data_IF_114960898900
#
_entry.id   IF_114960898900
#
_cell.length_a   1.000
_cell.length_b   1.000
_cell.length_c   1.000
_cell.angle_alpha   90.00
_cell.angle_beta   90.00
_cell.angle_gamma   90.00
#
_symmetry.space_group_name_H-M   'P 1'
#
loop_
_entity.id
_entity.type
_entity.pdbx_description
1 polymer ?
#
# COMPACT_ATOMS: atom_id res chain seq x y z
N UNK A 1 64.24 -70.63 -8.37
CA UNK A 1 63.87 -69.76 -7.76
C UNK A 1 63.17 -68.63 -8.67
N UNK A 2 63.83 -68.13 -9.64
CA UNK A 2 63.30 -67.09 -10.81
C UNK A 2 61.97 -67.10 -11.37
N UNK A 3 61.46 -68.66 -11.36
CA UNK A 3 60.44 -68.60 -12.24
C UNK A 3 59.52 -68.42 -11.03
N UNK A 4 59.16 -68.78 -9.76
CA UNK A 4 57.80 -68.04 -8.72
C UNK A 4 58.51 -66.76 -9.05
N UNK A 5 59.09 -66.16 -8.35
CA UNK A 5 59.10 -64.80 -8.07
C UNK A 5 58.25 -64.05 -9.03
N UNK A 6 58.68 -64.65 -10.65
CA UNK A 6 58.00 -63.98 -11.58
C UNK A 6 56.47 -64.35 -11.91
N UNK A 7 56.01 -65.36 -11.53
CA UNK A 7 54.28 -65.96 -11.41
C UNK A 7 53.88 -64.65 -10.57
N UNK A 8 54.07 -64.87 -9.24
CA UNK A 8 54.05 -63.82 -7.70
C UNK A 8 53.82 -62.75 -8.36
N UNK A 9 54.80 -61.97 -9.19
CA UNK A 9 54.72 -60.59 -9.40
C UNK A 9 53.76 -60.66 -10.68
N UNK A 10 53.63 -61.48 -11.56
CA UNK A 10 52.45 -60.95 -12.91
C UNK A 10 51.04 -61.65 -11.86
N UNK A 11 51.15 -62.19 -11.23
CA UNK A 11 49.33 -62.15 -10.49
C UNK A 11 49.33 -61.24 -9.52
N UNK A 12 50.62 -60.38 -8.96
CA UNK A 12 50.19 -59.41 -8.17
C UNK A 12 49.80 -58.36 -8.78
N UNK A 13 50.79 -58.60 -10.29
CA UNK A 13 50.15 -57.14 -10.97
C UNK A 13 48.71 -57.15 -11.91
N UNK A 14 48.37 -58.20 -11.92
CA UNK A 14 47.12 -58.41 -12.61
C UNK A 14 46.05 -58.26 -11.53
N UNK A 15 46.25 -58.90 -9.94
CA UNK A 15 45.16 -58.11 -9.04
C UNK A 15 44.93 -56.98 -8.91
N UNK A 16 46.53 -56.15 -8.71
CA UNK A 16 46.34 -54.62 -8.81
C UNK A 16 45.96 -54.22 -9.73
N UNK A 17 46.18 -54.53 -11.34
CA UNK A 17 45.77 -53.99 -12.15
C UNK A 17 44.19 -54.11 -12.47
N UNK A 18 43.10 -55.40 -11.98
CA UNK A 18 42.20 -55.79 -11.58
C UNK A 18 41.19 -55.11 -11.13
N UNK A 19 41.66 -54.49 -9.93
CA UNK A 19 40.81 -53.89 -8.53
C UNK A 19 41.35 -52.49 -8.81
N UNK A 20 42.55 -51.85 -9.79
CA UNK A 20 42.46 -50.86 -10.88
C UNK A 20 40.73 -50.30 -11.45
N UNK A 21 40.88 -51.52 -12.27
CA UNK A 21 39.71 -51.11 -13.36
C UNK A 21 38.59 -51.25 -12.82
N UNK A 22 38.62 -51.89 -11.83
CA UNK A 22 36.67 -51.62 -10.81
C UNK A 22 36.77 -50.46 -10.34
N UNK A 23 37.96 -49.85 -9.61
CA UNK A 23 38.11 -48.91 -9.20
C UNK A 23 37.72 -47.78 -10.04
N UNK A 24 38.02 -47.32 -11.12
CA UNK A 24 38.12 -46.60 -12.81
C UNK A 24 36.54 -46.75 -12.98
N UNK A 25 35.82 -48.02 -13.32
CA UNK A 25 34.38 -48.13 -13.48
C UNK A 25 33.69 -47.22 -12.48
N UNK A 26 33.46 -47.58 -11.19
CA UNK A 26 32.76 -47.06 -10.18
C UNK A 26 33.30 -45.59 -10.20
N UNK A 27 34.50 -45.13 -10.60
CA UNK A 27 34.40 -44.03 -10.46
C UNK A 27 34.04 -43.22 -11.64
N UNK A 28 33.63 -43.78 -12.83
CA UNK A 28 33.39 -43.44 -13.95
C UNK A 28 34.05 -42.82 -14.70
N UNK A 29 35.94 -43.02 -14.30
CA UNK A 29 37.25 -42.01 -14.89
C UNK A 29 37.10 -43.65 -16.54
N UNK A 30 37.63 -42.62 -17.38
CA UNK A 30 38.16 -43.46 -18.56
C UNK A 30 39.11 -44.12 -18.51
N UNK A 31 39.70 -44.69 -20.06
CA UNK A 31 40.55 -45.36 -20.13
C UNK A 31 42.24 -44.79 -20.35
N UNK A 32 42.72 -44.24 -19.43
CA UNK A 32 43.76 -43.63 -19.36
C UNK A 32 44.91 -44.31 -18.63
N UNK A 33 46.56 -44.49 -19.84
CA UNK A 33 47.27 -45.65 -19.35
C UNK A 33 47.75 -45.68 -17.64
N UNK A 34 47.58 -44.25 -17.33
CA UNK A 34 48.33 -44.26 -15.94
C UNK A 34 47.56 -43.62 -15.33
N UNK A 35 46.95 -44.45 -13.67
CA UNK A 35 46.04 -43.61 -12.88
C UNK A 35 46.23 -42.97 -11.82
N UNK A 36 47.41 -42.70 -12.10
CA UNK A 36 47.96 -41.67 -10.87
C UNK A 36 48.15 -40.03 -11.78
N UNK A 37 47.74 -40.24 -12.67
CA UNK A 37 47.55 -39.01 -13.55
C UNK A 37 45.92 -38.57 -13.49
N UNK A 38 45.39 -39.47 -13.56
CA UNK A 38 43.58 -39.46 -13.52
C UNK A 38 43.37 -39.04 -12.30
N UNK A 39 44.02 -39.27 -11.12
CA UNK A 39 43.42 -39.14 -9.38
C UNK A 39 44.05 -37.70 -9.50
N UNK A 40 45.53 -37.65 -10.25
CA UNK A 40 45.89 -36.07 -9.52
C UNK A 40 44.94 -34.81 -10.62
N UNK A 41 44.78 -35.25 -11.72
CA UNK A 41 43.61 -34.27 -12.81
C UNK A 41 42.44 -34.28 -11.89
N UNK A 42 41.52 -34.91 -11.08
CA UNK A 42 40.38 -35.21 -10.19
C UNK A 42 41.06 -34.29 -8.94
N UNK A 43 41.62 -34.47 -8.35
CA UNK A 43 42.03 -33.76 -7.12
C UNK A 43 42.08 -32.10 -7.56
N UNK A 44 43.21 -31.80 -8.93
CA UNK A 44 43.32 -30.39 -9.39
C UNK A 44 41.86 -29.80 -9.24
N UNK A 45 41.10 -30.86 -9.88
CA UNK A 45 39.53 -30.18 -10.30
C UNK A 45 38.71 -30.17 -9.28
N UNK A 46 38.70 -30.79 -8.41
CA UNK A 46 38.41 -30.82 -7.34
C UNK A 46 38.46 -29.35 -6.21
N UNK A 47 40.15 -29.58 -6.32
CA UNK A 47 40.77 -28.02 -5.16
C UNK A 47 40.35 -26.89 -5.77
N UNK A 48 40.28 -26.70 -7.53
CA UNK A 48 39.58 -25.65 -8.24
C UNK A 48 38.12 -25.74 -8.00
N UNK A 49 37.16 -26.57 -7.56
CA UNK A 49 35.59 -26.56 -7.71
C UNK A 49 35.87 -25.52 -6.39
N UNK A 50 36.27 -26.28 -5.27
CA UNK A 50 36.85 -25.83 -3.96
C UNK A 50 36.90 -24.50 -3.96
N UNK A 51 37.92 -23.83 -4.46
CA UNK A 51 38.33 -22.71 -4.70
C UNK A 51 37.01 -21.79 -5.19
N UNK A 52 36.89 -22.05 -5.93
CA UNK A 52 35.58 -21.02 -7.04
C UNK A 52 34.31 -20.96 -6.10
N UNK A 53 34.01 -22.08 -5.46
CA UNK A 53 32.64 -22.41 -4.56
C UNK A 53 33.20 -21.45 -3.72
N UNK A 54 34.33 -21.32 -3.08
CA UNK A 54 34.47 -20.45 -1.95
C UNK A 54 35.13 -18.72 -2.20
N UNK A 55 35.18 -18.10 -3.35
CA UNK A 55 35.31 -17.38 -4.12
C UNK A 55 34.04 -16.83 -3.97
N UNK A 56 32.82 -17.71 -4.45
CA UNK A 56 31.84 -17.26 -4.67
C UNK A 56 30.76 -16.70 -3.36
N UNK A 57 31.52 -17.67 -2.27
CA UNK A 57 30.59 -17.78 -1.19
C UNK A 57 31.42 -16.33 -0.49
N UNK A 58 32.47 -15.85 -0.46
CA UNK A 58 33.15 -15.09 0.02
C UNK A 58 32.72 -13.37 -0.51
N UNK A 59 31.82 -13.34 -2.14
CA UNK A 59 31.27 -12.57 -2.79
C UNK A 59 30.50 -12.76 -2.57
N UNK A 60 29.31 -13.52 -2.07
CA UNK A 60 28.08 -13.33 -1.44
C UNK A 60 27.92 -12.95 -0.43
N UNK A 61 28.92 -13.28 0.52
CA UNK A 61 28.89 -12.58 1.61
C UNK A 61 29.10 -11.19 2.20
N UNK A 62 30.26 -10.62 0.92
CA UNK A 62 30.49 -9.69 0.70
C UNK A 62 29.55 -8.46 0.36
N UNK A 63 28.67 -8.61 -0.71
CA UNK A 63 27.09 -8.22 -1.22
C UNK A 63 26.13 -8.22 0.14
N UNK A 64 26.01 -9.22 0.97
CA UNK A 64 25.08 -8.63 1.75
C UNK A 64 25.80 -8.49 2.71
N UNK A 65 26.61 -7.88 3.31
CA UNK A 65 27.41 -6.99 3.96
C UNK A 65 27.33 -5.92 3.66
N UNK A 66 27.47 -5.26 2.23
CA UNK A 66 26.92 -4.24 1.46
C UNK A 66 25.53 -3.37 1.69
N UNK A 67 25.19 -3.91 1.88
CA UNK A 67 23.36 -4.33 1.92
C UNK A 67 23.07 -3.34 3.12
N UNK A 68 22.43 -2.20 3.32
CA UNK A 68 22.42 -1.06 4.44
C UNK A 68 21.09 -2.49 5.10
N UNK A 69 20.53 -3.19 4.58
CA UNK A 69 19.00 -4.10 5.04
C UNK A 69 19.45 -5.48 5.86
N UNK A 70 18.70 -6.07 6.77
CA UNK A 70 19.01 -7.47 7.39
C UNK A 70 18.88 -8.07 6.35
N UNK A 71 19.81 -9.27 5.89
CA UNK A 71 19.40 -10.61 4.92
C UNK A 71 19.53 -11.28 6.39
N UNK A 72 18.41 -12.59 5.88
CA UNK A 72 18.69 -13.89 6.69
C UNK A 72 18.16 -14.64 6.28
N UNK A 73 18.99 -15.72 5.76
CA UNK A 73 18.24 -17.10 5.06
C UNK A 73 17.87 -17.97 6.20
N UNK A 74 16.85 -18.72 6.14
CA UNK A 74 16.30 -19.90 6.89
C UNK A 74 15.87 -20.65 6.35
N UNK A 75 16.24 -21.99 7.08
CA UNK A 75 16.00 -23.72 6.14
C UNK A 75 14.24 -23.56 5.78
N UNK A 76 13.82 -25.18 5.31
CA UNK A 76 12.88 -25.85 5.20
C UNK A 76 11.69 -25.59 6.54
N UNK A 77 12.70 -25.57 7.72
CA UNK A 77 11.94 -26.11 9.02
C UNK A 77 12.20 -24.56 9.42
N UNK A 78 12.26 -23.56 8.91
CA UNK A 78 12.43 -21.95 9.79
C UNK A 78 13.17 -21.68 10.65
N UNK A 79 14.65 -22.51 10.60
CA UNK A 79 15.45 -22.00 11.65
C UNK A 79 16.43 -21.21 10.18
N UNK A 80 17.03 -20.25 11.16
CA UNK A 80 18.25 -19.55 11.00
C UNK A 80 19.06 -20.15 10.33
N UNK A 81 19.50 -20.44 9.14
CA UNK A 81 20.68 -20.66 8.49
C UNK A 81 22.03 -19.56 8.38
N UNK A 82 22.02 -18.59 7.94
CA UNK A 82 22.57 -16.92 7.67
C UNK A 82 21.90 -16.26 8.10
N UNK A 83 22.51 -14.74 8.75
CA UNK A 83 22.39 -13.46 9.13
C UNK A 83 23.45 -12.76 8.56
N UNK A 84 23.21 -11.70 7.85
CA UNK A 84 24.55 -10.26 7.74
C UNK A 84 24.54 -9.29 9.41
N UNK A 85 25.25 -8.59 9.29
CA UNK A 85 25.49 -7.76 10.61
C UNK A 85 24.73 -6.84 10.57
N UNK A 86 23.93 -6.24 9.43
CA UNK A 86 22.63 -5.26 9.42
C UNK A 86 21.62 -6.27 9.96
N UNK A 87 21.47 -7.63 10.05
CA UNK A 87 20.13 -8.35 10.76
C UNK A 87 20.30 -8.44 12.13
N UNK A 88 21.22 -8.82 12.13
CA UNK A 88 22.12 -8.80 14.11
C UNK A 88 21.98 -7.55 14.81
N UNK A 89 22.15 -6.45 14.10
CA UNK A 89 21.83 -5.20 14.51
C UNK A 89 20.52 -4.74 14.79
N UNK A 90 19.37 -4.92 14.07
CA UNK A 90 18.46 -4.90 14.09
C UNK A 90 17.35 -5.58 14.77
N UNK A 91 18.04 -6.72 15.45
CA UNK A 91 17.60 -7.50 16.36
C UNK A 91 18.29 -7.77 17.64
N UNK A 92 19.60 -6.57 17.48
CA UNK A 92 20.11 -6.24 18.79
C UNK A 92 20.57 -7.50 19.04
N UNK A 93 21.01 -8.60 18.28
CA UNK A 93 21.92 -9.66 18.51
C UNK A 93 23.21 -9.62 18.33
N UNK A 94 24.59 -10.24 19.13
CA UNK A 94 26.04 -10.44 18.95
C UNK A 94 25.55 -11.07 17.36
N UNK A 95 27.07 -10.50 16.86
CA UNK A 95 27.10 -11.59 15.41
C UNK A 95 27.21 -13.30 15.56
N UNK A 96 26.44 -14.08 14.87
CA UNK A 96 26.55 -15.55 15.10
C UNK A 96 25.20 -15.93 15.79
N UNK A 97 25.04 -14.89 16.64
CA UNK A 97 23.83 -15.82 18.06
C UNK A 97 22.65 -15.62 17.23
N UNK A 98 22.26 -15.43 16.14
CA UNK A 98 21.12 -15.80 15.46
C UNK A 98 21.05 -17.41 14.99
N UNK A 99 22.14 -17.74 14.33
CA UNK A 99 22.52 -18.71 14.01
C UNK A 99 22.00 -20.22 14.18
N UNK A 100 21.52 -21.33 14.00
CA UNK A 100 20.54 -22.28 14.43
C UNK A 100 19.27 -22.32 15.55
N UNK A 101 19.25 -20.91 15.83
CA UNK A 101 17.79 -20.78 16.29
C UNK A 101 16.30 -20.58 15.21
N UNK A 102 15.68 -20.57 15.58
CA UNK A 102 14.06 -21.04 15.26
C UNK A 102 13.54 -19.61 14.72
N UNK A 103 12.69 -19.37 13.66
CA UNK A 103 12.38 -17.63 13.43
C UNK A 103 11.89 -17.16 14.41
N UNK A 104 10.84 -17.93 15.16
CA UNK A 104 10.51 -17.00 16.64
C UNK A 104 11.16 -16.88 17.86
N UNK A 105 12.12 -17.38 18.30
CA UNK A 105 13.30 -17.34 18.80
C UNK A 105 14.05 -15.93 18.07
N UNK A 106 14.83 -15.88 16.92
CA UNK A 106 15.57 -14.98 16.33
C UNK A 106 15.30 -13.65 16.58
N UNK A 107 13.78 -13.65 16.24
CA UNK A 107 13.05 -12.45 15.68
C UNK A 107 12.24 -11.91 17.15
N UNK A 108 11.57 -12.87 18.00
CA UNK A 108 11.33 -12.90 19.26
C UNK A 108 9.47 -12.48 18.76
N UNK A 109 9.20 -12.91 17.20
CA UNK A 109 7.86 -12.07 16.62
C UNK A 109 7.08 -12.94 16.21
N UNK A 110 6.16 -13.18 15.94
CA UNK A 110 5.22 -14.35 15.35
C UNK A 110 5.11 -14.10 14.17
N UNK A 111 4.43 -12.66 13.68
CA UNK A 111 4.37 -11.96 12.55
C UNK A 111 5.68 -12.25 11.19
N UNK A 112 6.59 -11.92 11.52
CA UNK A 112 8.04 -12.41 11.17
C UNK A 112 7.91 -14.42 10.37
N UNK A 113 7.83 -15.07 11.56
CA UNK A 113 7.62 -16.63 11.68
C UNK A 113 6.18 -17.10 10.24
N UNK A 114 5.16 -15.96 10.71
CA UNK A 114 3.98 -16.38 9.86
C UNK A 114 4.41 -15.87 8.15
N UNK A 115 5.14 -14.43 8.35
CA UNK A 115 5.71 -14.25 6.68
C UNK A 115 6.51 -15.02 6.11
N UNK A 116 7.54 -15.71 7.07
CA UNK A 116 8.26 -16.42 6.70
C UNK A 116 7.68 -18.30 5.96
N UNK A 117 6.72 -18.70 6.87
CA UNK A 117 6.01 -19.66 6.56
C UNK A 117 4.92 -19.64 5.09
N UNK A 118 4.53 -18.37 4.91
CA UNK A 118 3.55 -17.72 3.62
C UNK A 118 4.59 -18.28 2.75
N UNK A 119 5.59 -17.45 2.82
CA UNK A 119 6.48 -17.30 1.61
C UNK A 119 6.87 -18.69 1.33
N UNK A 120 7.46 -19.60 2.30
CA UNK A 120 7.38 -21.05 2.08
C UNK A 120 6.63 -22.04 1.21
N UNK A 121 5.45 -21.76 1.39
CA UNK A 121 3.99 -22.22 0.92
C UNK A 121 3.95 -21.72 -0.37
N UNK A 122 3.81 -20.34 -0.22
CA UNK A 122 3.36 -19.36 -1.63
C UNK A 122 4.41 -19.28 -2.67
N UNK A 123 5.66 -18.74 -2.08
CA UNK A 123 6.70 -18.60 -2.90
C UNK A 123 6.86 -16.82 -2.51
N UNK A 124 6.29 -16.24 -1.54
CA UNK A 124 6.58 -14.72 -1.60
C UNK A 124 5.31 -14.19 -0.70
N UNK A 125 6.46 -13.78 0.39
CA UNK A 125 5.16 -13.31 1.17
C UNK A 125 6.07 -11.65 2.03
N UNK A 126 5.52 -10.53 2.38
CA UNK A 126 5.59 -9.42 2.79
C UNK A 126 4.60 -8.50 3.54
N UNK A 127 5.23 -8.15 4.55
CA UNK A 127 4.62 -7.65 5.99
C UNK A 127 5.57 -6.42 6.08
N UNK A 128 4.85 -5.22 7.59
CA UNK A 128 5.46 -4.31 8.56
C UNK A 128 5.24 -5.17 9.93
N UNK A 129 6.61 -5.24 10.49
CA UNK A 129 6.66 -5.93 11.53
C UNK A 129 6.96 -5.03 12.55
N UNK A 130 6.88 -4.50 14.40
CA UNK A 130 7.24 -3.62 14.88
C UNK A 130 7.63 -4.70 16.07
N UNK A 131 9.20 -4.80 15.95
CA UNK A 131 9.94 -5.81 16.71
C UNK A 131 10.11 -5.14 18.12
N UNK A 132 10.11 -5.98 19.15
CA UNK A 132 9.70 -5.93 20.46
C UNK A 132 9.10 -4.87 21.52
N UNK A 133 8.01 -4.77 20.91
CA UNK A 133 6.89 -3.92 21.27
C UNK A 133 6.58 -2.44 20.77
N UNK A 134 6.24 -1.08 21.47
CA UNK A 134 5.93 -0.06 21.31
C UNK A 134 7.44 0.79 20.96
N UNK A 135 8.32 0.70 21.61
CA UNK A 135 9.28 1.02 21.51
C UNK A 135 10.83 0.42 20.56
N UNK A 136 10.59 -0.91 20.01
CA UNK A 136 11.27 -1.52 18.67
C UNK A 136 11.48 -0.91 17.75
N UNK A 137 12.11 -1.48 16.58
CA UNK A 137 12.61 -0.59 15.29
C UNK A 137 10.97 -1.47 14.38
N UNK A 138 10.80 -0.20 13.38
CA UNK A 138 9.67 -0.64 12.40
C UNK A 138 10.43 -1.59 11.15
N UNK A 139 10.01 -2.81 10.93
CA UNK A 139 10.86 -3.34 10.02
C UNK A 139 9.65 -4.05 9.03
N UNK A 140 9.98 -3.28 7.52
CA UNK A 140 9.46 -4.25 6.28
C UNK A 140 10.36 -4.97 6.03
N UNK A 141 9.48 -6.31 6.67
CA UNK A 141 9.81 -7.69 6.22
C UNK A 141 9.35 -8.16 4.96
N UNK A 142 10.64 -8.95 3.55
CA UNK A 142 10.00 -9.07 2.50
C UNK A 142 10.39 -10.47 2.47
N UNK A 143 9.78 -11.71 2.55
CA UNK A 143 10.56 -13.07 2.44
C UNK A 143 10.20 -14.08 1.16
N UNK A 144 10.73 -14.62 0.51
CA UNK A 144 10.89 -15.59 -0.79
C UNK A 144 11.34 -16.43 -0.38
N UNK A 145 10.65 -17.58 -0.93
CA UNK A 145 11.24 -19.13 -1.07
C UNK A 145 12.28 -19.38 -1.67
N UNK A 146 13.37 -19.63 -1.46
CA UNK A 146 14.98 -19.99 -1.99
C UNK A 146 14.61 -21.67 -3.23
N UNK A 147 15.42 -21.44 -3.83
CA UNK A 147 15.78 -22.67 -4.70
C UNK A 147 15.86 -23.77 -3.95
N UNK A 148 16.81 -23.95 -2.77
CA UNK A 148 17.32 -24.74 -2.19
C UNK A 148 15.96 -25.52 -1.18
N UNK A 149 15.09 -24.87 -0.81
CA UNK A 149 13.94 -25.19 -0.21
C UNK A 149 13.93 -24.16 1.13
N UNK A 150 15.11 -23.36 1.36
CA UNK A 150 14.63 -22.90 2.33
C UNK A 150 13.52 -21.10 1.90
N UNK A 151 14.08 -20.51 3.03
CA UNK A 151 13.04 -19.23 2.58
C UNK A 151 14.70 -17.69 3.19
N UNK A 152 14.53 -16.74 1.81
CA UNK A 152 15.18 -15.77 2.21
C UNK A 152 14.35 -14.82 2.72
N UNK A 153 14.79 -13.91 3.91
CA UNK A 153 14.07 -12.53 4.33
C UNK A 153 15.07 -11.65 4.04
N UNK A 154 14.44 -10.34 3.88
CA UNK A 154 15.04 -9.27 3.61
C UNK A 154 14.34 -8.32 4.61
N UNK A 155 15.40 -7.47 5.38
CA UNK A 155 14.68 -6.39 6.59
C UNK A 155 15.08 -5.25 5.98
N UNK A 156 13.68 -4.42 6.09
CA UNK A 156 14.60 -3.14 5.85
C UNK A 156 13.80 -2.14 7.17
N UNK A 157 14.67 -1.29 7.73
CA UNK A 157 14.42 -0.70 9.11
C UNK A 157 13.83 0.65 8.07
N UNK A 158 12.01 0.82 8.73
CA UNK A 158 11.46 2.41 8.41
C UNK A 158 11.21 2.92 9.55
N UNK A 159 11.80 2.77 10.47
CA UNK A 159 11.46 3.00 11.54
C UNK A 159 11.78 4.92 11.76
N UNK A 160 12.53 5.34 11.10
CA UNK A 160 12.64 6.57 10.87
C UNK A 160 11.60 7.68 10.23
N UNK A 161 11.45 6.81 8.68
CA UNK A 161 10.56 7.33 7.97
C UNK A 161 9.34 7.05 8.59
N UNK A 162 8.52 6.45 9.34
CA UNK A 162 7.29 6.08 10.31
C UNK A 162 7.44 7.58 11.28
N UNK A 163 8.42 7.43 12.05
CA UNK A 163 8.31 8.66 12.76
C UNK A 163 8.12 9.91 12.26
N UNK A 164 8.81 10.14 10.99
CA UNK A 164 8.55 11.08 10.60
C UNK A 164 7.17 11.51 9.87
N UNK A 165 6.75 10.67 9.70
CA UNK A 165 5.73 10.58 8.76
C UNK A 165 4.51 10.65 10.40
N UNK A 166 4.63 10.54 11.09
CA UNK A 166 4.24 10.46 12.57
C UNK A 166 4.10 11.96 13.29
N UNK A 167 5.53 12.76 13.45
CA UNK A 167 5.22 13.89 13.42
C UNK A 167 4.93 14.63 12.50
N UNK A 168 4.72 14.25 11.02
CA UNK A 168 4.21 15.01 10.16
C UNK A 168 2.58 15.19 10.40
N UNK A 169 2.05 13.89 10.50
CA UNK A 169 0.47 14.00 10.56
C UNK A 169 0.21 14.49 12.53
N UNK A 170 0.78 14.43 13.13
CA UNK A 170 0.37 15.06 14.51
C UNK A 170 0.64 16.59 14.41
N UNK A 171 1.65 16.97 13.51
CA UNK A 171 1.45 18.57 13.29
C UNK A 171 0.48 19.19 12.39
N UNK A 172 0.08 18.28 11.33
CA UNK A 172 -0.82 18.71 10.84
C UNK A 172 -2.46 18.68 11.49
N UNK A 173 -2.82 17.71 12.31
CA UNK A 173 -3.72 17.33 12.98
C UNK A 173 -3.79 18.90 13.71
N UNK A 174 -2.62 19.32 14.84
CA UNK A 174 -2.63 20.07 15.42
C UNK A 174 -2.91 21.44 14.94
N UNK A 175 -2.38 21.96 14.00
CA UNK A 175 -2.34 22.81 13.08
C UNK A 175 -3.73 22.91 12.29
N UNK A 176 -4.29 21.88 12.04
CA UNK A 176 -6.02 22.00 11.99
C UNK A 176 -6.81 22.34 13.30
N UNK A 177 -6.53 22.04 13.90
CA UNK A 177 -7.49 22.19 15.12
C UNK A 177 -7.36 23.77 15.73
N UNK A 178 -6.35 23.90 15.29
CA UNK A 178 -5.95 25.46 15.71
C UNK A 178 -6.19 26.86 14.83
N UNK A 179 -6.50 25.71 13.59
CA UNK A 179 -7.09 27.08 12.13
C UNK A 179 -8.91 26.49 12.44
N UNK A 180 -9.40 25.97 12.87
CA UNK A 180 -10.51 25.41 12.80
C UNK A 180 -11.65 26.23 13.77
N UNK A 181 -10.54 26.41 14.66
CA UNK A 181 -11.56 27.24 16.06
C UNK A 181 -11.70 28.74 15.72
N UNK A 182 -10.45 29.69 15.21
CA UNK A 182 -10.70 31.06 14.79
C UNK A 182 -11.73 31.20 13.96
N UNK A 183 -11.49 30.04 13.04
CA UNK A 183 -12.08 30.14 11.51
C UNK A 183 -13.98 29.86 12.04
N UNK A 184 -14.21 29.45 12.76
CA UNK A 184 -15.57 28.90 13.17
C UNK A 184 -15.97 30.36 13.99
N UNK A 185 -14.97 30.98 14.53
CA UNK A 185 -15.40 32.40 15.29
C UNK A 185 -16.08 33.43 14.39
N UNK A 186 -15.02 33.49 13.35
CA UNK A 186 -15.12 34.77 11.92
C UNK A 186 -16.39 34.24 11.51
N UNK A 187 -16.62 32.67 11.28
CA UNK A 187 -18.16 32.39 10.95
C UNK A 187 -19.17 33.07 10.94
N UNK A 188 -19.10 32.76 12.94
CA UNK A 188 -20.14 32.62 14.14
C UNK A 188 -20.17 34.39 13.77
N UNK A 189 -19.00 35.32 13.86
CA UNK A 189 -19.26 37.00 13.71
C UNK A 189 -20.12 37.35 12.92
N UNK A 190 -20.01 36.67 11.78
CA UNK A 190 -20.69 37.12 10.40
C UNK A 190 -21.74 37.47 10.15
N UNK A 191 -22.70 35.67 10.97
CA UNK A 191 -23.59 35.46 11.49
C UNK A 191 -24.21 36.40 11.88
N UNK A 192 -24.03 36.30 13.16
CA UNK A 192 -24.28 37.28 14.37
C UNK A 192 -24.81 38.68 14.04
N UNK A 193 -23.27 39.31 13.05
CA UNK A 193 -23.76 40.59 12.42
C UNK A 193 -25.15 40.70 11.38
N UNK A 194 -25.15 39.11 10.60
CA UNK A 194 -26.41 39.56 9.86
C UNK A 194 -27.69 39.06 10.51
N UNK A 195 -27.89 38.59 11.67
CA UNK A 195 -28.89 38.60 12.54
C UNK A 195 -29.41 39.85 13.07
N UNK A 196 -28.51 40.50 13.77
CA UNK A 196 -28.88 41.45 14.24
C UNK A 196 -28.93 42.71 13.80
N UNK A 197 -28.32 42.96 11.98
CA UNK A 197 -28.92 43.99 11.61
C UNK A 197 -30.28 43.35 10.92
N UNK A 198 -30.72 42.42 10.67
CA UNK A 198 -32.08 41.77 10.70
C UNK A 198 -32.96 42.29 11.78
N UNK A 199 -32.86 41.66 13.03
CA UNK A 199 -33.45 42.39 14.55
C UNK A 199 -33.49 43.81 14.61
N UNK A 200 -32.58 44.31 14.37
CA UNK A 200 -32.89 45.93 14.81
C UNK A 200 -33.59 46.64 13.64
N UNK A 201 -33.81 46.42 12.28
CA UNK A 201 -34.92 46.79 10.96
C UNK A 201 -33.77 47.80 10.78
N UNK A 202 -32.82 47.28 11.27
CA UNK A 202 -31.66 48.41 10.20
C UNK A 202 -31.30 47.82 8.76
N UNK A 203 -31.58 48.71 7.45
CA UNK A 203 -31.35 47.97 6.36
C UNK A 203 -29.81 48.12 6.50
N UNK A 204 -29.09 47.09 6.49
CA UNK A 204 -27.26 47.32 5.68
C UNK A 204 -27.38 47.89 4.98
N UNK A 205 -26.47 48.61 4.21
CA UNK A 205 -26.24 49.00 3.02
C UNK A 205 -25.91 47.93 2.31
N UNK A 206 -25.97 47.58 0.73
CA UNK A 206 -25.92 46.16 -0.41
C UNK A 206 -24.51 45.93 0.19
N UNK A 207 -23.82 46.89 0.13
CA UNK A 207 -22.22 47.03 -0.06
C UNK A 207 -21.64 46.10 1.30
N UNK A 208 -22.30 45.91 1.93
CA UNK A 208 -21.86 45.52 3.43
C UNK A 208 -22.62 44.31 4.10
N UNK A 209 -23.77 44.30 3.16
CA UNK A 209 -24.12 42.63 3.28
C UNK A 209 -24.05 41.79 2.52
N UNK A 210 -23.20 42.42 1.38
CA UNK A 210 -22.29 41.40 0.20
C UNK A 210 -20.86 40.78 0.74
N UNK A 211 -20.18 42.06 1.29
CA UNK A 211 -19.49 41.55 2.48
C UNK A 211 -19.41 40.85 3.22
N UNK A 212 -20.47 41.28 4.39
CA UNK A 212 -20.58 39.69 5.49
C UNK A 212 -21.06 38.36 4.76
N UNK A 213 -21.64 38.40 3.79
CA UNK A 213 -22.35 37.12 3.37
C UNK A 213 -20.82 36.64 2.33
N UNK A 214 -19.92 37.72 1.82
CA UNK A 214 -18.45 36.92 1.28
C UNK A 214 -17.68 36.85 2.31
N UNK A 215 -17.49 37.23 3.76
CA UNK A 215 -16.91 36.19 4.85
C UNK A 215 -17.19 35.09 4.81
N UNK A 216 -18.63 35.02 5.01
CA UNK A 216 -18.87 33.56 5.44
C UNK A 216 -18.99 32.85 4.58
N UNK A 217 -18.95 33.00 3.38
CA UNK A 217 -18.55 31.84 2.50
C UNK A 217 -16.87 31.46 2.40
N UNK A 218 -16.14 32.84 2.14
CA UNK A 218 -14.45 32.52 2.53
C UNK A 218 -13.90 31.69 3.29
N UNK A 219 -14.65 31.89 5.04
CA UNK A 219 -14.18 31.02 6.10
C UNK A 219 -14.89 29.68 5.69
N UNK A 220 -16.57 29.10 5.19
CA UNK A 220 -16.89 27.96 5.30
C UNK A 220 -15.78 27.06 4.50
N UNK A 221 -15.37 27.91 2.96
CA UNK A 221 -14.04 27.55 2.13
C UNK A 221 -12.72 26.96 2.98
N UNK A 222 -12.33 28.15 3.84
CA UNK A 222 -11.43 27.64 4.38
C UNK A 222 -11.49 26.28 5.54
N UNK A 223 -12.57 26.30 6.49
CA UNK A 223 -13.08 25.00 7.43
C UNK A 223 -12.48 23.76 6.18
N UNK A 224 -13.42 23.87 5.48
CA UNK A 224 -13.45 22.47 4.90
C UNK A 224 -11.98 22.44 3.66
N UNK A 225 -11.34 23.18 3.38
CA UNK A 225 -9.98 23.03 2.97
C UNK A 225 -9.16 22.78 4.12
N UNK A 226 -9.28 22.79 5.35
CA UNK A 226 -8.33 22.43 6.77
C UNK A 226 -8.61 21.10 6.45
N UNK A 227 -9.93 20.93 6.64
CA UNK A 227 -10.45 19.34 6.49
C UNK A 227 -10.19 18.45 6.19
N UNK A 228 -10.06 18.92 4.77
CA UNK A 228 -8.97 17.86 3.59
C UNK A 228 -8.09 18.09 3.71
N UNK A 229 -7.30 18.92 4.41
CA UNK A 229 -5.68 18.39 4.30
C UNK A 229 -5.34 17.62 5.52
N UNK A 230 -6.32 17.57 6.29
CA UNK A 230 -6.49 16.51 7.64
C UNK A 230 -6.79 15.07 7.19
N UNK A 231 -7.59 15.48 6.55
CA UNK A 231 -7.42 13.94 5.88
C UNK A 231 -6.86 12.85 4.81
N UNK A 232 -5.84 14.14 4.11
CA UNK A 232 -4.75 13.76 3.09
C UNK A 232 -3.83 13.30 4.08
N UNK A 233 -3.49 13.84 5.35
CA UNK A 233 -2.52 14.11 6.31
C UNK A 233 -2.72 12.59 7.01
N UNK A 234 -3.88 12.12 7.23
CA UNK A 234 -4.48 10.34 8.00
C UNK A 234 -4.05 9.71 6.99
N UNK A 235 -4.26 9.99 5.36
CA UNK A 235 -3.96 9.47 4.70
C UNK A 235 -2.92 8.58 4.36
N UNK A 236 -1.79 9.69 4.29
CA UNK A 236 -0.24 9.89 3.95
C UNK A 236 0.21 8.95 5.35
N UNK A 237 -0.26 9.11 6.30
CA UNK A 237 0.29 8.20 7.52
C UNK A 237 0.21 6.64 7.80
N UNK A 238 -0.40 6.19 6.67
CA UNK A 238 -0.88 5.27 6.23
C UNK A 238 -1.66 4.60 7.32
N UNK A 239 -2.67 5.50 7.92
CA UNK A 239 -3.99 5.67 9.21
C UNK A 239 -4.60 4.00 8.53
N UNK A 240 -5.09 2.96 9.24
CA UNK A 240 -5.54 1.89 8.82
C UNK A 240 -7.16 2.08 8.72
N UNK A 241 -7.64 1.67 7.88
CA UNK A 241 -8.83 1.48 8.14
C UNK A 241 -9.62 2.00 9.50
N UNK A 242 -10.96 2.53 9.97
CA UNK A 242 -11.43 2.98 11.46
C UNK A 242 -11.66 1.74 11.47
N UNK A 243 -13.40 1.34 12.52
CA UNK A 243 -14.26 0.68 12.54
C UNK A 243 -14.61 -0.10 11.16
N UNK A 244 -14.19 -0.89 10.46
CA UNK A 244 -14.45 -2.00 9.70
C UNK A 244 -15.53 -2.74 9.97
N UNK A 245 -16.98 -2.23 9.84
CA UNK A 245 -17.99 -2.67 9.55
C UNK A 245 -18.50 -3.16 8.32
N UNK A 246 -20.25 -4.12 8.32
CA UNK A 246 -21.59 -4.06 7.26
C UNK A 246 -21.74 -2.97 7.21
N UNK A 247 -21.57 -2.91 5.45
CA UNK A 247 -21.97 -1.20 5.63
C UNK A 247 -23.05 -1.68 4.43
N UNK A 248 -24.28 -1.23 4.23
CA UNK A 248 -25.34 -1.08 3.42
C UNK A 248 -25.19 0.13 2.48
N UNK A 249 -24.09 -0.08 1.46
CA UNK A 249 -24.15 1.24 0.44
C UNK A 249 -25.27 1.84 -0.04
N UNK A 250 -26.54 1.07 -0.07
CA UNK A 250 -27.58 1.82 -0.66
C UNK A 250 -28.25 2.98 0.31
N UNK A 251 -28.34 2.37 1.62
CA UNK A 251 -28.62 3.42 2.99
C UNK A 251 -27.46 4.85 2.76
N UNK A 252 -26.29 4.36 2.77
CA UNK A 252 -25.25 4.95 2.75
C UNK A 252 -25.04 6.59 1.56
N UNK A 253 -26.16 6.01 0.76
CA UNK A 253 -26.19 6.41 -0.57
C UNK A 253 -27.46 7.80 -0.44
N UNK A 254 -27.98 7.05 0.22
CA UNK A 254 -29.47 8.26 0.38
C UNK A 254 -29.09 9.12 1.43
N UNK A 255 -28.28 8.80 2.76
CA UNK A 255 -27.81 9.77 3.51
C UNK A 255 -27.35 10.31 3.05
N UNK A 256 -26.17 10.17 2.52
CA UNK A 256 -25.51 11.49 1.64
C UNK A 256 -25.85 11.93 0.84
N UNK A 257 -27.34 12.07 -0.09
CA UNK A 257 -27.79 12.69 -0.66
C UNK A 257 -28.59 13.45 -0.20
N UNK A 258 -29.34 13.27 0.96
CA UNK A 258 -30.10 13.96 2.25
C UNK A 258 -29.33 15.11 2.61
N UNK A 259 -28.23 14.53 2.91
CA UNK A 259 -27.20 15.91 3.82
C UNK A 259 -26.75 17.02 2.62
N UNK A 260 -26.90 16.85 1.32
CA UNK A 260 -26.80 17.90 0.27
C UNK A 260 -27.91 18.58 -0.42
N UNK A 261 -29.24 17.79 0.08
CA UNK A 261 -30.24 18.34 -1.02
C UNK A 261 -30.32 19.66 -0.78
N UNK A 262 -30.23 20.32 0.47
CA UNK A 262 -30.25 21.94 0.36
C UNK A 262 -29.65 22.63 -0.29
N UNK A 263 -28.23 22.13 -0.51
CA UNK A 263 -27.07 23.04 -1.77
C UNK A 263 -27.29 22.78 -2.68
N UNK A 264 -28.12 21.46 -2.98
CA UNK A 264 -28.59 21.19 -4.68
C UNK A 264 -29.50 21.67 -5.03
N UNK A 265 -30.83 22.00 -4.04
CA UNK A 265 -31.70 23.26 -4.49
C UNK A 265 -31.17 24.13 -4.47
N UNK A 266 -30.53 24.92 -4.00
CA UNK A 266 -29.76 26.41 -4.25
C UNK A 266 -29.10 26.57 -5.41
N UNK A 267 -28.70 25.45 -5.99
CA UNK A 267 -28.14 25.03 -7.61
C UNK A 267 -29.28 24.97 -8.17
N UNK A 268 -30.46 24.54 -8.47
CA UNK A 268 -31.51 24.26 -8.82
C UNK A 268 -31.11 23.03 -9.58
N UNK A 269 -30.58 21.77 -8.83
CA UNK A 269 -30.11 20.59 -9.17
C UNK A 269 -31.06 19.82 -8.46
N UNK A 270 -31.77 18.57 -9.32
CA UNK A 270 -32.33 17.56 -8.76
C UNK A 270 -31.71 16.06 -8.47
N UNK A 271 -31.68 15.49 -7.20
CA UNK A 271 -30.84 14.63 -7.29
C UNK A 271 -32.00 13.13 -6.93
N UNK A 272 -31.65 11.92 -7.70
CA UNK A 272 -32.30 10.89 -7.87
C UNK A 272 -31.62 9.93 -7.84
N UNK A 273 -32.11 9.16 -6.70
CA UNK A 273 -31.02 7.84 -6.19
C UNK A 273 -32.09 6.59 -6.66
N UNK A 274 -31.40 5.38 -7.00
CA UNK A 274 -31.73 4.26 -7.58
C UNK A 274 -31.08 3.41 -7.19
N UNK A 275 -31.72 2.64 -6.30
CA UNK A 275 -31.07 1.35 -5.31
C UNK A 275 -31.75 0.07 -5.34
N UNK A 276 -31.14 -0.98 -6.37
CA UNK A 276 -32.31 -2.09 -5.72
C UNK A 276 -32.74 -2.94 -4.94
N UNK A 277 -33.11 -3.67 -4.73
CA UNK A 277 -33.69 -4.62 -3.25
C UNK A 277 -32.94 -5.84 -2.98
N UNK A 278 -32.57 -5.73 -2.06
CA UNK A 278 -31.31 -7.02 -2.11
C UNK A 278 -30.15 -6.75 -1.99
N UNK A 279 -29.36 -5.62 -2.17
CA UNK A 279 -27.92 -5.30 -2.63
C UNK A 279 -27.40 -6.08 -1.04
N UNK A 280 -25.87 -6.93 -1.16
CA UNK A 280 -25.34 -7.03 -0.26
C UNK A 280 -24.67 -6.08 0.86
N UNK A 281 -24.53 -6.52 1.60
CA UNK A 281 -23.90 -5.88 2.32
C UNK A 281 -22.38 -5.92 2.09
N UNK A 282 -21.11 -4.67 2.62
CA UNK A 282 -19.63 -4.59 2.41
C UNK A 282 -18.68 -4.30 3.33
N UNK A 283 -18.10 -5.15 3.50
CA UNK A 283 -16.88 -4.98 4.61
C UNK A 283 -16.04 -3.62 4.38
N UNK A 284 -16.60 -2.70 5.28
CA UNK A 284 -15.61 -1.43 5.18
C UNK A 284 -15.97 -0.56 6.54
N UNK A 285 -15.41 0.68 6.13
CA UNK A 285 -15.76 1.82 7.16
C UNK A 285 -16.68 2.99 6.81
N UNK A 286 -17.76 2.69 7.31
CA UNK A 286 -19.08 3.84 6.90
C UNK A 286 -18.51 5.22 6.28
N UNK A 287 -17.89 5.62 7.80
CA UNK A 287 -17.64 7.55 7.73
C UNK A 287 -16.76 7.48 6.50
N UNK A 288 -16.23 7.12 6.26
CA UNK A 288 -14.92 7.19 4.56
C UNK A 288 -15.80 6.84 3.56
N UNK A 289 -16.63 5.61 3.65
CA UNK A 289 -17.30 5.69 2.20
C UNK A 289 -18.33 6.78 1.96
N UNK A 290 -18.83 6.64 3.36
CA UNK A 290 -19.48 8.04 3.16
C UNK A 290 -19.17 9.65 2.83
N UNK A 291 -18.01 9.58 3.24
CA UNK A 291 -17.07 10.48 2.79
C UNK A 291 -16.86 10.71 1.07
N UNK A 292 -16.97 9.53 0.83
CA UNK A 292 -16.79 9.14 -1.56
C UNK A 292 -18.09 9.50 -1.66
N UNK A 293 -19.08 9.55 -1.27
CA UNK A 293 -20.31 10.02 -1.45
C UNK A 293 -20.24 11.53 -1.52
N UNK A 294 -20.22 12.03 -0.57
CA UNK A 294 -20.35 13.90 -0.14
C UNK A 294 -19.78 14.29 -1.21
N UNK A 295 -18.32 13.53 -1.40
CA UNK A 295 -17.17 14.73 -2.22
C UNK A 295 -17.74 14.34 -4.10
N UNK A 296 -17.88 13.03 -4.09
CA UNK A 296 -18.59 12.52 -5.57
C UNK A 296 -19.76 13.55 -5.78
N UNK A 297 -21.08 13.33 -4.91
CA UNK A 297 -22.46 14.54 -4.81
C UNK A 297 -22.04 15.93 -4.73
N UNK A 298 -21.17 16.52 -4.04
CA UNK A 298 -20.58 17.49 -3.93
C UNK A 298 -20.36 17.94 -5.18
N UNK A 299 -19.22 17.45 -5.91
CA UNK A 299 -18.77 17.61 -7.48
C UNK A 299 -19.95 17.35 -8.34
N UNK A 300 -20.38 16.45 -8.72
CA UNK A 300 -21.51 16.45 -9.38
C UNK A 300 -22.63 17.79 -9.39
N UNK A 301 -23.25 18.29 -8.04
CA UNK A 301 -24.08 19.13 -8.20
C UNK A 301 -23.26 20.69 -8.43
N UNK A 302 -21.88 20.87 -7.89
CA UNK A 302 -21.48 22.00 -8.10
C UNK A 302 -21.06 22.39 -9.61
N UNK A 303 -20.61 21.48 -10.26
CA UNK A 303 -20.45 21.41 -11.63
C UNK A 303 -21.32 21.13 -12.76
N UNK A 304 -22.66 21.26 -12.55
CA UNK A 304 -23.80 21.53 -13.35
C UNK A 304 -24.83 22.96 -12.53
N UNK A 305 -23.59 24.07 -13.23
CA UNK A 305 -24.29 25.10 -13.28
C UNK A 305 -25.87 25.95 -13.93
N UNK A 306 -26.29 25.00 -14.71
CA UNK A 306 -27.27 25.22 -15.44
C UNK A 306 -28.72 24.80 -14.75
N UNK A 307 -28.53 23.92 -13.76
CA UNK A 307 -29.70 23.30 -12.73
C UNK A 307 -29.20 21.67 -13.62
N UNK A 308 -30.26 20.90 -13.52
CA UNK A 308 -30.32 19.86 -14.10
C UNK A 308 -30.70 18.70 -13.20
N UNK A 309 -30.54 16.92 -13.68
CA UNK A 309 -30.42 16.38 -12.98
C UNK A 309 -29.02 15.70 -12.26
N UNK A 310 -28.92 15.06 -11.08
CA UNK A 310 -27.75 14.18 -10.45
C UNK A 310 -28.28 12.84 -10.10
N UNK A 311 -28.35 11.69 -11.07
CA UNK A 311 -28.27 10.39 -10.27
C UNK A 311 -27.40 9.74 -9.95
N UNK A 312 -27.56 9.24 -8.68
CA UNK A 312 -27.02 8.00 -7.80
C UNK A 312 -27.97 6.97 -8.59
N UNK A 313 -26.63 5.85 -8.65
CA UNK A 313 -27.46 4.15 -9.35
C UNK A 313 -26.35 3.37 -8.42
N UNK A 314 -27.05 2.51 -7.79
CA UNK A 314 -26.19 1.15 -7.26
C UNK A 314 -26.50 0.10 -8.15
N UNK A 315 -25.08 -0.92 -8.21
CA UNK A 315 -26.01 -2.16 -8.90
C UNK A 315 -24.51 -3.70 -8.28
N UNK A 316 -24.94 -4.73 -8.22
CA UNK A 316 -24.31 -5.55 -7.58
C UNK A 316 -23.85 -6.88 -8.75
N UNK A 317 -22.89 -6.84 -8.72
CA UNK A 317 -22.58 -8.79 -9.39
C UNK A 317 -22.10 -9.43 -8.32
N UNK A 318 -21.23 -10.72 -8.62
CA UNK A 318 -21.08 -12.03 -8.25
C UNK A 318 -20.41 -11.32 -6.73
N UNK A 319 -19.27 -10.09 -7.52
CA UNK A 319 -18.15 -10.22 -7.24
C UNK A 319 -17.55 -8.70 -6.38
N UNK A 320 -18.55 -7.70 -7.30
CA UNK A 320 -18.14 -6.30 -6.48
C UNK A 320 -19.52 -5.77 -6.56
N UNK A 321 -19.76 -4.67 -5.70
CA UNK A 321 -20.96 -3.63 -5.78
C UNK A 321 -20.24 -2.24 -6.27
N UNK A 322 -20.90 -1.76 -7.32
CA UNK A 322 -20.48 -0.62 -8.31
C UNK A 322 -21.87 0.51 -7.61
N UNK A 323 -20.89 1.40 -7.33
CA UNK A 323 -22.01 2.71 -7.03
C UNK A 323 -21.36 3.88 -8.25
N UNK A 324 -22.47 4.26 -8.94
CA UNK A 324 -22.11 5.51 -10.16
C UNK A 324 -22.81 6.93 -10.04
N UNK A 325 -22.33 7.61 -9.63
CA UNK A 325 -22.96 9.24 -9.53
C UNK A 325 -22.71 9.78 -11.25
N UNK A 326 -23.74 10.39 -11.59
CA UNK A 326 -23.63 10.45 -13.27
C UNK A 326 -24.54 12.09 -12.56
N UNK A 327 -24.03 12.72 -13.49
CA UNK A 327 -24.20 14.56 -13.34
C UNK A 327 -24.49 14.75 -15.24
N UNK A 328 -25.34 15.65 -15.54
CA UNK A 328 -25.19 16.59 -17.01
C UNK A 328 -24.72 18.51 -16.93
N UNK A 329 -23.50 18.37 -15.96
CA UNK A 329 -22.95 19.38 -15.97
C UNK A 329 -21.86 19.61 -17.28
N UNK A 330 -21.14 20.34 -17.20
CA UNK A 330 -19.88 20.73 -17.90
C UNK A 330 -19.05 19.66 -18.50
N UNK A 331 -18.75 19.25 -18.12
CA UNK A 331 -18.46 17.58 -18.25
C UNK A 331 -16.60 17.91 -18.18
N UNK A 332 -15.60 16.99 -18.54
CA UNK A 332 -14.26 16.97 -18.33
C UNK A 332 -13.70 16.92 -19.71
N UNK A 333 -12.83 17.39 -20.05
CA UNK A 333 -11.89 17.33 -21.33
C UNK A 333 -10.92 15.62 -21.10
N UNK A 334 -11.02 15.29 -22.04
CA UNK A 334 -9.96 14.29 -22.30
C UNK A 334 -8.97 14.06 -21.57
N UNK A 335 -8.43 14.81 -22.15
CA UNK A 335 -6.92 14.92 -21.63
C UNK A 335 -6.63 15.50 -19.81
N UNK A 336 -7.85 15.77 -19.04
CA UNK A 336 -7.43 16.23 -17.70
C UNK A 336 -8.09 14.94 -16.96
N UNK A 337 -8.98 13.94 -18.00
CA UNK A 337 -9.64 12.69 -16.89
C UNK A 337 -8.50 11.74 -16.18
N UNK A 338 -7.14 11.37 -16.89
CA UNK A 338 -6.48 10.95 -16.00
C UNK A 338 -5.60 10.83 -14.98
N UNK A 339 -5.47 12.53 -14.74
CA UNK A 339 -5.40 13.84 -13.47
C UNK A 339 -5.71 13.79 -12.91
N UNK A 340 -7.58 14.00 -12.87
CA UNK A 340 -8.24 14.50 -12.42
C UNK A 340 -8.47 13.91 -10.75
N UNK A 341 -7.75 12.52 -10.44
CA UNK A 341 -7.70 11.76 -9.20
C UNK A 341 -6.44 12.25 -8.34
N UNK A 342 -5.36 13.30 -9.50
CA UNK A 342 -4.04 13.65 -8.74
C UNK A 342 -4.05 14.99 -7.36
N UNK A 343 -3.44 15.06 -6.55
CA UNK A 343 -3.72 15.80 -5.53
C UNK A 343 -3.86 17.26 -6.00
N UNK A 344 -4.55 18.12 -5.51
CA UNK A 344 -4.56 19.98 -6.02
C UNK A 344 -4.81 20.12 -7.70
N UNK A 345 -5.10 18.91 -8.60
CA UNK A 345 -5.23 19.38 -9.46
C UNK A 345 -6.45 19.98 -10.01
N UNK A 346 -6.86 20.83 -11.11
CA UNK A 346 -7.75 21.71 -11.28
C UNK A 346 -8.06 21.78 -12.64
N UNK A 347 -8.65 21.32 -13.59
CA UNK A 347 -9.39 21.25 -14.82
C UNK A 347 -9.56 22.89 -15.05
N UNK A 348 -8.46 23.68 -15.90
CA UNK A 348 -8.47 25.24 -16.24
C UNK A 348 -8.99 26.29 -15.02
N UNK A 349 -8.26 27.19 -14.93
CA UNK A 349 -9.26 28.40 -13.97
C UNK A 349 -10.05 29.21 -14.93
N UNK A 350 -9.79 28.99 -16.14
CA UNK A 350 -10.10 29.91 -17.16
C UNK A 350 -12.09 29.96 -17.36
N UNK A 351 -12.45 28.51 -17.51
CA UNK A 351 -13.61 28.47 -18.12
C UNK A 351 -14.75 28.11 -16.97
N UNK A 352 -14.46 28.17 -15.59
CA UNK A 352 -15.06 28.50 -14.54
C UNK A 352 -15.26 29.80 -13.72
N UNK A 353 -15.82 30.70 -14.56
CA UNK A 353 -16.33 32.06 -13.88
C UNK A 353 -17.25 31.78 -13.17
N UNK A 354 -17.59 31.66 -12.07
CA UNK A 354 -18.06 31.38 -11.08
C UNK A 354 -17.79 30.88 -9.59
N UNK A 355 -17.81 31.38 -8.30
CA UNK A 355 -17.12 31.49 -7.15
C UNK A 355 -16.84 29.67 -6.66
N UNK A 356 -17.09 28.96 -7.65
CA UNK A 356 -16.22 27.62 -7.78
C UNK A 356 -15.15 26.86 -7.82
N UNK A 357 -14.22 27.53 -6.31
CA UNK A 357 -13.36 27.52 -6.15
C UNK A 357 -13.27 25.77 -4.96
N UNK A 358 -12.23 25.12 -5.50
CA UNK A 358 -12.16 23.93 -4.57
C UNK A 358 -10.87 23.52 -4.35
N UNK A 359 -10.50 22.85 -3.15
CA UNK A 359 -9.03 22.04 -3.23
C UNK A 359 -7.90 21.55 -4.43
N UNK A 360 -8.72 20.85 -5.05
CA UNK A 360 -8.45 19.96 -5.38
C UNK A 360 -8.10 18.48 -4.86
N UNK A 361 -8.63 18.22 -3.32
CA UNK A 361 -8.11 17.02 -2.66
C UNK A 361 -9.44 16.26 -3.01
N UNK A 362 -10.43 16.60 -2.71
CA UNK A 362 -11.95 15.41 -2.53
C UNK A 362 -11.59 14.41 -3.50
N UNK A 363 -11.47 14.69 -4.85
CA UNK A 363 -11.18 13.47 -5.82
C UNK A 363 -10.06 12.60 -5.38
N UNK A 364 -9.10 12.80 -5.25
CA UNK A 364 -7.77 12.50 -4.07
C UNK A 364 -8.09 11.63 -2.99
N UNK A 365 -8.78 12.35 -2.08
CA UNK A 365 -9.48 11.35 -1.26
C UNK A 365 -10.40 10.18 -1.51
N UNK A 366 -11.37 10.45 -2.21
CA UNK A 366 -12.21 9.21 -2.91
C UNK A 366 -11.40 8.15 -3.58
N UNK A 367 -10.42 8.54 -3.97
CA UNK A 367 -9.98 7.36 -4.86
C UNK A 367 -8.86 6.97 -3.94
N UNK A 368 -8.44 7.26 -3.00
CA UNK A 368 -7.36 6.55 -1.48
C UNK A 368 -8.74 6.11 -0.87
N UNK A 369 -9.66 6.16 -0.33
CA UNK A 369 -10.64 5.57 0.28
C UNK A 369 -10.73 4.21 -0.30
N UNK A 370 -11.51 4.62 -1.79
CA UNK A 370 -11.83 3.44 -2.24
C UNK A 370 -10.89 1.96 -2.54
N UNK A 371 -9.51 2.80 -3.01
CA UNK A 371 -8.33 2.00 -2.97
C UNK A 371 -7.69 1.36 -1.76
N UNK A 372 -7.43 1.94 -0.53
CA UNK A 372 -7.52 1.07 1.12
C UNK A 372 -8.76 0.26 1.32
N UNK A 373 -10.63 0.23 0.63
CA UNK A 373 -11.32 -0.59 0.62
C UNK A 373 -10.65 -2.27 -0.71
N UNK A 374 -10.07 -1.97 -1.44
CA UNK A 374 -9.45 -3.05 -2.10
C UNK A 374 -10.60 -2.89 -3.23
N UNK A 375 -10.78 -1.41 -3.33
CA UNK A 375 -11.99 -1.09 -4.84
C UNK A 375 -11.03 -0.26 -5.73
N UNK A 376 -11.60 0.00 -6.96
CA UNK A 376 -11.12 0.68 -7.60
C UNK A 376 -12.14 2.16 -8.16
N UNK A 377 -11.75 2.96 -8.56
CA UNK A 377 -12.54 4.61 -9.04
C UNK A 377 -12.41 4.92 -10.45
N UNK A 378 -12.99 5.48 -11.28
CA UNK A 378 -13.00 5.77 -12.53
C UNK A 378 -13.70 6.81 -13.28
N UNK A 379 -13.95 7.35 -14.51
CA UNK A 379 -14.67 8.58 -14.52
C UNK A 379 -14.82 8.17 -16.32
N UNK A 380 -16.22 8.46 -16.46
CA UNK A 380 -16.84 8.28 -17.95
C UNK A 380 -17.17 10.08 -17.88
N UNK A 381 -16.52 10.82 -18.86
CA UNK A 381 -16.89 12.07 -19.10
C UNK A 381 -17.31 12.50 -20.61
N UNK A 382 -17.80 13.57 -21.29
CA UNK A 382 -17.72 14.35 -22.42
C UNK A 382 -17.58 15.58 -21.91
N UNK A 383 -17.02 16.68 -22.07
CA UNK A 383 -17.26 18.14 -21.85
C UNK A 383 -18.45 18.65 -22.58
N UNK A 384 -19.24 19.27 -22.34
CA UNK A 384 -20.41 20.12 -22.81
C UNK A 384 -21.59 19.09 -22.47
N UNK A 385 -21.61 17.48 -21.98
CA UNK A 385 -22.51 16.63 -21.53
C UNK A 385 -22.76 16.46 -20.02
N UNK A 386 -21.88 16.29 -19.72
CA UNK A 386 -21.77 15.37 -18.33
C UNK A 386 -20.71 14.37 -18.11
N UNK A 387 -20.54 14.00 -16.81
CA UNK A 387 -19.92 12.96 -15.86
C UNK A 387 -20.48 12.23 -15.57
N UNK A 388 -19.67 10.88 -15.67
CA UNK A 388 -20.11 9.96 -14.45
C UNK A 388 -18.81 9.28 -13.68
N UNK A 389 -19.02 9.62 -12.55
CA UNK A 389 -18.01 9.11 -11.63
C UNK A 389 -18.13 7.54 -10.93
N UNK A 390 -17.49 6.55 -11.24
CA UNK A 390 -18.16 5.15 -10.66
C UNK A 390 -16.92 4.36 -9.86
N UNK A 391 -17.80 3.70 -8.39
CA UNK A 391 -16.34 3.19 -8.03
C UNK A 391 -16.90 1.97 -7.80
N UNK A 392 -15.99 0.83 -7.40
CA UNK A 392 -16.19 -1.00 -7.39
C UNK A 392 -16.11 -1.36 -6.29
N UNK A 393 -16.69 -1.39 -5.11
CA UNK A 393 -16.03 -2.45 -4.25
C UNK A 393 -16.27 -3.83 -3.62
N UNK A 394 -15.35 -4.83 -3.70
CA UNK A 394 -15.24 -6.60 -3.48
C UNK A 394 -16.52 -6.61 -2.65
N UNK A 395 -16.58 -7.83 -3.30
CA UNK A 395 -17.60 -8.39 -2.04
C UNK A 395 -16.98 -9.60 -1.83
N UNK A 396 -15.83 -9.72 -1.06
CA UNK A 396 -14.92 -10.05 0.08
C UNK A 396 -15.12 -10.12 1.56
N UNK A 397 -14.93 -11.02 2.65
CA UNK A 397 -15.23 -11.76 3.77
C UNK A 397 -13.63 -10.63 4.20
N UNK A 398 -12.90 -10.42 3.16
CA UNK A 398 -11.70 -10.35 3.84
C UNK A 398 -11.26 -8.43 3.40
N UNK A 399 -11.13 -7.81 3.58
CA UNK A 399 -10.66 -6.57 3.47
C UNK A 399 -9.12 -6.64 4.16
N UNK A 400 -8.05 -6.47 2.95
CA UNK A 400 -6.69 -6.19 2.81
C UNK A 400 -5.91 -5.61 4.55
#
# INVERSE_FOLDING_TARGET
>A
MLSIAFVVAVVAYRRVDAQSRRLRAALGLGTHPNPVFEVTGLRERTERLERELSDQRSDHDLLSELVDGGIVELDGQLRVVAANAAAHAFLGRNPGALIGRDAIEAFLDAQVESIAATALEQGAAAGEVRLRGADGPTLIVRARRSVAGGVWLVLTDVSELRRLQQIRAEFIDNLSHELRTPLTTVSLLAETLMREAESVGTTLPSKMRDRIAKIEVETGHLVQMVSEIMDLSRIESGGTLGIVDDVDLGQLARSSTDRLRLFAERQGVNMQVHVPPGLPLIRGDEARLGQVFVNLLHNAVKFSPNGGDVTVAIEASEREVIASIRDHGVGIPAVAQPRIFERFYKVDRARVRGEAGGTGLGLAIARHVVEQHGGRIWVESTEGVGSTFSFALPLTDEVP
#
